data_IF_477396186387
#
_entry.id   IF_477396186387
#
_cell.length_a   1.000
_cell.length_b   1.000
_cell.length_c   1.000
_cell.angle_alpha   90.00
_cell.angle_beta   90.00
_cell.angle_gamma   90.00
#
_symmetry.space_group_name_H-M   'P 1'
#
loop_
_entity.id
_entity.type
_entity.pdbx_description
1 polymer ?
#
# COMPACT_ATOMS: atom_id res chain seq x y z
N UNK A 1 -7.07 -14.27 -6.72
CA UNK A 1 -6.45 -14.60 -5.81
C UNK A 1 -5.85 -13.57 -4.72
N UNK A 2 -6.01 -13.37 -3.52
CA UNK A 2 -5.39 -12.62 -2.60
C UNK A 2 -3.73 -13.03 -2.39
N UNK A 3 -2.66 -11.99 -2.26
CA UNK A 3 -1.55 -12.50 -2.38
C UNK A 3 -0.86 -13.16 -1.41
N UNK A 4 0.04 -14.13 -1.68
CA UNK A 4 0.12 -15.32 -0.80
C UNK A 4 0.61 -14.48 0.39
N UNK A 5 1.43 -13.15 0.04
CA UNK A 5 2.93 -13.49 0.94
C UNK A 5 1.63 -12.11 2.17
N UNK A 6 0.51 -11.81 1.49
CA UNK A 6 -0.46 -10.74 2.44
C UNK A 6 -1.42 -11.89 3.55
N UNK A 7 -1.64 -12.72 2.77
CA UNK A 7 -2.03 -13.82 3.74
C UNK A 7 -0.85 -14.55 5.11
N UNK A 8 0.63 -14.58 4.16
CA UNK A 8 1.48 -15.38 5.45
C UNK A 8 1.50 -14.02 6.30
N UNK A 9 1.70 -12.90 6.21
CA UNK A 9 1.50 -11.57 6.76
C UNK A 9 0.96 -11.80 8.17
N UNK A 10 -0.51 -12.14 7.34
CA UNK A 10 -1.17 -11.55 8.59
C UNK A 10 -1.77 -12.68 8.92
N UNK A 11 -1.79 -13.87 8.83
CA UNK A 11 -1.52 -15.30 9.58
C UNK A 11 -0.20 -14.79 10.52
N UNK A 12 0.75 -14.72 10.47
CA UNK A 12 2.12 -14.70 11.26
C UNK A 12 1.81 -13.95 11.96
N UNK A 13 0.89 -12.37 12.09
CA UNK A 13 0.56 -11.40 13.17
C UNK A 13 -0.49 -11.75 13.74
N UNK A 14 -1.37 -12.55 13.35
CA UNK A 14 -2.11 -12.78 14.35
C UNK A 14 -1.36 -14.17 15.10
N UNK A 15 -0.65 -14.97 14.91
CA UNK A 15 -0.09 -16.43 15.46
C UNK A 15 0.74 -15.87 16.62
N UNK A 16 1.70 -14.41 16.21
CA UNK A 16 2.14 -14.30 17.30
C UNK A 16 1.50 -13.41 18.54
N UNK A 17 0.34 -13.12 18.38
CA UNK A 17 -0.71 -12.33 19.20
C UNK A 17 -1.14 -13.16 20.04
N UNK A 18 -1.74 -14.51 19.27
CA UNK A 18 -1.99 -15.92 20.06
C UNK A 18 -0.88 -16.67 20.61
N UNK A 19 0.10 -16.53 20.20
CA UNK A 19 1.42 -17.36 20.72
C UNK A 19 1.33 -17.13 22.21
N UNK A 20 1.45 -15.20 22.67
CA UNK A 20 1.62 -14.89 24.20
C UNK A 20 0.15 -14.42 25.06
N UNK A 21 -0.86 -15.31 24.53
CA UNK A 21 -2.10 -15.64 25.11
C UNK A 21 -2.66 -16.60 25.64
N UNK A 22 -2.88 -16.55 27.21
CA UNK A 22 -3.37 -17.55 27.79
C UNK A 22 -4.58 -17.77 27.75
N UNK A 23 -5.25 -18.79 27.24
CA UNK A 23 -6.37 -19.77 26.60
C UNK A 23 -7.10 -20.17 28.12
N UNK A 24 -8.39 -19.50 28.18
CA UNK A 24 -9.56 -20.66 28.83
C UNK A 24 -10.87 -19.98 27.98
N UNK A 25 -11.84 -20.53 28.82
CA UNK A 25 -13.42 -20.36 28.13
C UNK A 25 -14.54 -19.65 29.15
N UNK A 26 -14.35 -17.98 28.83
CA UNK A 26 -15.00 -17.21 29.86
C UNK A 26 -15.75 -16.32 28.96
N UNK A 27 -17.12 -15.63 29.31
CA UNK A 27 -17.02 -14.27 28.88
C UNK A 27 -15.84 -13.09 29.38
N UNK A 28 -15.48 -12.87 30.00
CA UNK A 28 -14.03 -12.44 30.16
C UNK A 28 -12.92 -12.40 29.02
N UNK A 29 -12.64 -13.69 28.89
CA UNK A 29 -11.67 -14.32 28.14
C UNK A 29 -12.30 -14.10 26.51
N UNK A 30 -13.39 -14.03 25.94
CA UNK A 30 -13.80 -13.58 24.50
C UNK A 30 -13.85 -11.69 24.68
N UNK A 31 -14.56 -11.16 25.69
CA UNK A 31 -14.41 -9.58 26.08
C UNK A 31 -12.79 -9.66 25.63
N UNK A 32 -12.00 -10.20 26.66
CA UNK A 32 -10.40 -9.23 26.61
C UNK A 32 -9.89 -9.55 25.22
N UNK A 33 -9.56 -10.94 24.90
CA UNK A 33 -8.66 -11.19 23.82
C UNK A 33 -9.81 -10.47 22.29
N UNK A 34 -10.89 -10.04 21.91
CA UNK A 34 -11.33 -9.11 21.21
C UNK A 34 -10.84 -7.53 21.39
N UNK A 35 -10.72 -7.06 22.64
CA UNK A 35 -10.38 -6.32 22.72
C UNK A 35 -8.96 -5.70 22.50
N UNK A 36 -8.09 -6.64 22.97
CA UNK A 36 -6.59 -7.09 22.68
C UNK A 36 -6.11 -7.23 21.52
N UNK A 37 -6.97 -8.02 20.56
CA UNK A 37 -6.80 -8.15 19.18
C UNK A 37 -7.25 -6.82 18.47
N UNK A 38 -8.25 -6.38 18.69
CA UNK A 38 -8.59 -4.99 18.33
C UNK A 38 -7.51 -3.93 18.04
N UNK A 39 -7.07 -3.33 19.34
CA UNK A 39 -6.24 -2.44 20.13
C UNK A 39 -4.65 -2.54 19.05
N UNK A 40 -4.47 -4.11 19.18
CA UNK A 40 -3.03 -4.34 18.69
C UNK A 40 -3.01 -4.10 17.20
N UNK A 41 -3.83 -4.72 16.42
CA UNK A 41 -4.20 -4.79 14.81
C UNK A 41 -4.64 -2.80 14.84
N UNK A 42 -5.02 -2.02 15.45
CA UNK A 42 -5.32 -0.79 14.98
C UNK A 42 -4.02 -0.01 14.85
N UNK A 43 -3.00 -0.75 16.06
CA UNK A 43 -1.99 -0.13 16.84
C UNK A 43 -0.64 -0.28 15.44
N UNK A 44 -0.52 -2.12 15.15
CA UNK A 44 0.11 -1.92 13.60
C UNK A 44 -0.35 -1.13 12.57
N UNK A 45 -1.59 -1.24 12.47
CA UNK A 45 -2.03 0.18 11.54
C UNK A 45 -1.51 1.05 11.49
N UNK A 46 -1.55 1.72 12.40
CA UNK A 46 -0.51 2.68 12.58
C UNK A 46 0.36 3.04 12.30
N UNK A 47 1.13 2.00 12.65
CA UNK A 47 2.48 1.82 12.64
C UNK A 47 2.86 1.96 10.78
N UNK A 48 2.21 1.30 10.20
CA UNK A 48 2.18 0.99 8.64
C UNK A 48 2.16 1.89 8.00
N UNK A 49 1.16 3.21 8.65
CA UNK A 49 0.95 4.25 8.13
C UNK A 49 1.85 5.46 7.86
N UNK A 50 3.14 5.29 8.74
CA UNK A 50 4.47 6.03 9.21
C UNK A 50 5.34 5.95 7.80
N UNK A 51 5.15 4.99 6.85
CA UNK A 51 5.75 3.97 5.78
C UNK A 51 6.87 4.33 6.15
N UNK A 52 7.76 3.60 7.03
CA UNK A 52 8.53 3.33 7.59
C UNK A 52 10.01 2.39 6.10
N UNK A 53 11.24 2.67 6.09
CA UNK A 53 11.26 2.23 4.74
C UNK A 53 12.21 0.99 5.40
N UNK A 54 12.33 0.47 6.61
CA UNK A 54 12.96 -0.54 6.67
C UNK A 54 11.84 -1.93 6.76
N UNK A 55 10.47 -1.76 6.75
CA UNK A 55 9.15 -2.51 6.52
C UNK A 55 8.95 -2.49 4.92
N UNK A 56 9.69 -1.56 3.66
CA UNK A 56 9.33 -2.15 2.51
C UNK A 56 10.25 -2.86 1.68
N UNK A 57 11.40 -3.59 1.92
CA UNK A 57 11.66 -4.84 1.45
C UNK A 57 11.39 -5.99 1.99
N UNK A 58 11.49 -6.12 3.39
CA UNK A 58 10.31 -7.42 3.77
C UNK A 58 9.15 -7.75 3.50
N UNK A 59 8.21 -6.55 2.99
CA UNK A 59 6.92 -6.39 2.37
C UNK A 59 6.63 -6.70 0.82
N UNK A 60 7.42 -6.13 0.39
CA UNK A 60 7.76 -6.26 -1.22
C UNK A 60 7.87 -5.13 -1.89
N UNK A 61 7.47 -3.98 -1.09
CA UNK A 61 7.49 -2.38 -1.74
C UNK A 61 6.24 -1.50 -0.80
N UNK A 62 6.38 -0.80 -0.73
CA UNK A 62 5.28 0.29 -0.38
C UNK A 62 4.14 0.00 -0.56
N UNK A 63 3.60 -0.27 -1.99
CA UNK A 63 1.92 -0.91 -2.09
C UNK A 63 1.74 -2.00 -1.91
N UNK A 64 3.06 -3.12 -1.05
CA UNK A 64 1.62 -4.06 -0.04
C UNK A 64 2.15 -3.38 1.30
N UNK A 65 3.02 -2.97 1.89
CA UNK A 65 2.47 -2.09 3.05
C UNK A 65 1.44 -1.55 3.00
N UNK A 66 0.50 -0.83 1.80
CA UNK A 66 -0.75 -0.20 2.08
C UNK A 66 -1.55 -1.10 1.97
N UNK A 67 -1.71 -3.14 1.42
CA UNK A 67 -2.20 -3.57 1.11
C UNK A 67 -2.57 -4.03 2.62
N UNK A 68 -1.17 -4.35 3.63
CA UNK A 68 -1.24 -4.89 4.95
C UNK A 68 -1.90 -3.44 5.93
N UNK A 69 -1.65 -2.40 5.68
CA UNK A 69 -2.33 -1.41 6.37
C UNK A 69 -3.84 -1.40 6.00
N UNK A 70 -4.43 -1.43 5.24
CA UNK A 70 -5.82 -1.70 4.77
C UNK A 70 -6.15 -3.12 5.58
N UNK A 71 -5.55 -4.24 5.65
CA UNK A 71 -6.71 -5.23 6.75
C UNK A 71 -6.18 -5.38 7.78
N UNK A 72 -5.18 -4.96 8.10
CA UNK A 72 -4.79 -4.42 9.53
C UNK A 72 -5.69 -3.91 9.95
N UNK A 73 -6.08 -2.48 9.49
CA UNK A 73 -7.79 -1.87 9.62
C UNK A 73 -8.94 -2.35 10.18
N UNK A 74 -9.05 -3.03 8.66
CA UNK A 74 -10.38 -4.25 8.23
C UNK A 74 -10.38 -5.29 10.05
N UNK A 75 -9.04 -5.87 9.92
CA UNK A 75 -8.85 -6.43 11.34
C UNK A 75 -9.31 -6.00 12.67
N UNK A 76 -8.95 -4.87 12.38
CA UNK A 76 -8.74 -4.02 14.01
C UNK A 76 -10.51 -3.79 14.06
N UNK A 77 -10.79 -3.09 13.11
CA UNK A 77 -12.46 -2.42 12.99
C UNK A 77 -13.15 -3.93 13.48
N UNK A 78 -13.20 -4.82 12.79
CA UNK A 78 -13.86 -6.14 13.08
C UNK A 78 -13.81 -6.66 14.78
N UNK A 79 -12.53 -6.78 15.03
CA UNK A 79 -11.95 -7.30 16.56
C UNK A 79 -13.02 -6.06 17.51
N UNK A 80 -12.72 -4.77 17.05
CA UNK A 80 -13.58 -3.85 17.87
C UNK A 80 -15.21 -4.04 17.71
N UNK A 81 -15.62 -4.45 16.70
CA UNK A 81 -16.76 -5.36 16.98
C UNK A 81 -17.25 -6.16 17.47
N UNK A 82 -16.46 -7.25 17.43
CA UNK A 82 -16.82 -8.20 17.88
C UNK A 82 -16.47 -8.02 19.80
N UNK A 83 -15.75 -7.32 19.96
CA UNK A 83 -15.82 -6.61 21.36
C UNK A 83 -16.75 -5.71 22.08
N UNK A 84 -17.76 -5.51 21.56
CA UNK A 84 -18.74 -4.79 21.73
C UNK A 84 -19.91 -5.45 21.62
N UNK A 85 -19.96 -6.24 20.63
CA UNK A 85 -20.71 -7.30 20.68
C UNK A 85 -20.79 -8.38 21.75
N UNK A 86 -19.76 -8.99 22.05
CA UNK A 86 -19.56 -10.03 23.30
C UNK A 86 -20.26 -9.03 24.42
N UNK A 87 -19.81 -7.56 24.97
CA UNK A 87 -20.20 -6.53 26.23
C UNK A 87 -21.79 -6.53 25.91
N UNK A 88 -22.30 -6.41 24.74
CA UNK A 88 -23.79 -6.08 24.73
C UNK A 88 -24.59 -7.43 24.91
N UNK A 89 -23.62 -8.69 24.63
CA UNK A 89 -24.26 -10.12 24.88
C UNK A 89 -23.98 -10.60 26.48
N UNK A 90 -23.32 -9.70 27.12
CA UNK A 90 -22.68 -9.95 28.47
C UNK A 90 -23.52 -11.11 29.15
N UNK A 91 -24.85 -11.28 29.29
CA UNK A 91 -25.97 -11.99 30.26
C UNK A 91 -25.54 -13.74 29.28
N UNK A 92 -25.62 -13.70 27.83
CA UNK A 92 -25.69 -14.97 27.24
C UNK A 92 -24.49 -15.26 27.16
N UNK A 93 -23.40 -14.69 26.99
CA UNK A 93 -21.91 -15.20 27.14
C UNK A 93 -21.65 -15.37 28.42
N UNK A 94 -22.04 -14.93 29.74
CA UNK A 94 -21.97 -15.42 31.24
C UNK A 94 -23.10 -17.12 30.79
N UNK A 95 -23.85 -16.94 30.73
CA UNK A 95 -24.52 -17.99 31.02
C UNK A 95 -23.97 -19.33 29.92
N UNK A 96 -23.68 -18.89 29.06
CA UNK A 96 -23.36 -20.00 28.32
C UNK A 96 -21.54 -20.70 28.70
N UNK A 97 -20.82 -19.62 28.95
CA UNK A 97 -19.35 -19.38 29.25
C UNK A 97 -18.80 -19.65 30.75
N UNK A 98 -19.56 -18.92 31.58
CA UNK A 98 -19.51 -18.59 32.63
C UNK A 98 -18.70 -17.28 33.31
N UNK A 99 -17.94 -17.32 34.57
CA UNK A 99 -17.28 -16.05 34.75
C UNK A 99 -15.85 -16.41 35.34
N UNK A 100 -15.10 -15.55 34.79
CA UNK A 100 -13.99 -15.75 35.49
C UNK A 100 -12.98 -14.27 35.81
N UNK A 101 -12.79 -13.82 37.37
CA UNK A 101 -12.70 -12.96 37.95
C UNK A 101 -11.61 -12.31 38.03
N UNK A 102 -10.28 -13.59 37.57
CA UNK A 102 -8.53 -12.78 37.83
C UNK A 102 -9.04 -11.92 36.72
N UNK A 103 -9.71 -11.92 35.28
CA UNK A 103 -9.74 -11.13 34.01
C UNK A 103 -10.51 -9.72 34.51
N UNK A 104 -10.87 -8.77 35.36
CA UNK A 104 -12.02 -8.38 35.86
C UNK A 104 -10.53 -7.15 35.40
N UNK A 105 -11.20 -5.97 35.05
CA UNK A 105 -10.51 -4.84 34.92
C UNK A 105 -9.99 -3.70 36.37
N UNK A 106 -9.11 -3.15 36.11
CA UNK A 106 -8.66 -2.49 37.06
C UNK A 106 -9.28 -1.90 37.87
N UNK A 107 -8.74 -1.80 39.43
CA UNK A 107 -9.98 -0.64 39.97
C UNK A 107 -9.00 0.26 40.80
N UNK A 108 -9.14 1.08 39.71
CA UNK A 108 -8.67 2.48 40.09
C UNK A 108 -8.89 3.16 41.12
N UNK A 109 -8.62 4.24 41.96
CA UNK A 109 -8.95 5.39 42.94
C UNK A 109 -8.59 6.43 42.46
N UNK A 110 -9.10 7.87 42.88
CA UNK A 110 -8.85 8.92 42.90
C UNK A 110 -9.01 9.65 41.74
N UNK A 111 -7.96 10.18 41.21
CA UNK A 111 -8.18 10.84 39.46
C UNK A 111 -7.85 9.71 38.40
N UNK A 112 -7.51 8.23 39.04
CA UNK A 112 -7.47 8.02 38.06
C UNK A 112 -8.78 7.05 37.36
N UNK A 113 -9.77 6.55 38.56
CA UNK A 113 -11.03 5.99 38.68
C UNK A 113 -11.83 7.05 37.69
N UNK A 114 -11.83 8.27 37.72
CA UNK A 114 -12.54 8.81 37.11
C UNK A 114 -12.27 9.80 35.71
N UNK A 115 -10.98 8.89 35.33
CA UNK A 115 -10.42 8.77 34.06
C UNK A 115 -10.56 7.69 33.72
N UNK A 116 -10.90 6.35 33.90
CA UNK A 116 -11.17 5.11 33.88
C UNK A 116 -12.98 5.08 33.09
N UNK A 117 -13.69 5.68 34.16
CA UNK A 117 -14.80 5.84 34.03
C UNK A 117 -15.08 6.95 32.69
N UNK A 118 -14.49 7.87 33.03
CA UNK A 118 -15.10 8.47 31.35
C UNK A 118 -14.15 7.88 29.96
N UNK A 119 -12.96 7.18 30.02
CA UNK A 119 -12.59 6.15 28.83
C UNK A 119 -13.91 5.74 28.60
N UNK A 120 -14.40 4.70 29.93
CA UNK A 120 -15.24 3.36 29.56
C UNK A 120 -16.47 4.13 28.67
N UNK A 121 -17.03 5.05 29.17
CA UNK A 121 -17.86 6.07 28.52
C UNK A 121 -17.49 6.12 27.44
N UNK A 122 -16.39 6.68 27.25
CA UNK A 122 -16.21 6.61 25.14
C UNK A 122 -16.13 5.64 24.49
N UNK A 123 -15.64 4.68 25.22
CA UNK A 123 -15.46 3.51 24.14
C UNK A 123 -16.62 2.98 22.83
N UNK A 124 -18.13 3.36 23.28
CA UNK A 124 -19.04 2.62 22.59
C UNK A 124 -19.24 4.33 21.29
N UNK A 125 -19.43 5.23 21.93
CA UNK A 125 -19.01 6.56 20.81
C UNK A 125 -17.82 6.43 20.21
N UNK A 126 -16.43 5.97 20.57
CA UNK A 126 -15.56 5.69 19.99
C UNK A 126 -15.40 4.79 18.51
N UNK A 127 -16.14 3.34 19.16
CA UNK A 127 -16.23 2.53 18.18
C UNK A 127 -17.28 3.43 16.58
N UNK A 128 -18.42 3.65 17.12
CA UNK A 128 -19.10 4.38 15.91
C UNK A 128 -18.74 5.06 15.16
N UNK A 129 -17.56 5.60 15.96
CA UNK A 129 -16.86 6.93 14.82
C UNK A 129 -15.79 6.08 13.93
N UNK A 130 -15.08 4.78 14.46
CA UNK A 130 -14.58 4.21 13.99
C UNK A 130 -15.48 3.44 12.91
N UNK A 131 -15.99 3.05 13.14
CA UNK A 131 -16.63 2.23 11.99
C UNK A 131 -17.33 2.94 11.21
N UNK A 132 -18.33 4.22 11.08
CA UNK A 132 -18.05 5.10 10.29
C UNK A 132 -17.19 5.66 9.31
N UNK A 133 -15.59 5.64 9.64
CA UNK A 133 -14.60 6.36 9.27
C UNK A 133 -14.06 5.03 8.47
N UNK A 134 -14.66 3.78 8.94
CA UNK A 134 -13.83 2.70 7.85
C UNK A 134 -14.87 2.20 6.95
N UNK A 135 -15.97 2.66 6.88
CA UNK A 135 -16.96 2.49 5.70
C UNK A 135 -16.54 3.82 4.87
N UNK A 136 -16.48 4.52 5.64
CA UNK A 136 -16.37 5.83 4.39
C UNK A 136 -15.04 5.79 3.77
N UNK A 137 -13.89 5.41 4.42
CA UNK A 137 -12.59 5.19 3.69
C UNK A 137 -12.49 3.95 3.35
N UNK A 138 -13.21 3.25 2.82
CA UNK A 138 -13.27 1.74 2.50
C UNK A 138 -14.03 2.29 0.68
N UNK A 139 -14.94 2.82 1.14
CA UNK A 139 -15.67 3.50 -0.20
C UNK A 139 -15.35 4.41 -0.95
N UNK A 140 -15.52 4.29 -2.38
CA UNK A 140 -14.28 5.14 -3.20
C UNK A 140 -15.40 6.22 -3.96
N UNK A 141 -15.96 6.78 -3.24
CA UNK A 141 -17.11 8.11 -3.47
C UNK A 141 -16.96 9.16 -2.95
N UNK A 142 -16.08 9.04 -2.02
CA UNK A 142 -15.28 10.81 -1.69
C UNK A 142 -14.41 11.53 -2.23
N UNK A 143 -14.29 12.16 -2.54
CA UNK A 143 -12.97 12.81 -3.24
C UNK A 143 -11.91 12.47 -2.47
N UNK A 144 -10.96 12.55 -3.29
CA UNK A 144 -9.29 12.30 -2.48
C UNK A 144 -9.20 13.28 -1.47
N UNK A 145 -9.09 14.17 -1.70
CA UNK A 145 -9.00 15.58 -0.97
C UNK A 145 -9.49 15.80 0.47
N UNK A 146 -11.04 15.26 0.24
CA UNK A 146 -11.44 15.51 1.54
C UNK A 146 -11.79 14.08 2.17
N UNK A 147 -11.04 12.62 1.89
CA UNK A 147 -11.32 11.72 2.54
C UNK A 147 -9.58 11.92 3.04
N UNK A 148 -8.44 12.56 2.55
CA UNK A 148 -7.39 13.06 3.27
C UNK A 148 -7.77 13.21 4.30
N UNK A 149 -8.10 14.81 4.49
CA UNK A 149 -8.63 15.30 5.81
C UNK A 149 -9.08 14.52 6.92
N UNK A 150 -10.16 13.52 6.19
CA UNK A 150 -11.48 12.95 7.37
C UNK A 150 -10.57 11.38 7.47
N UNK A 151 -9.45 11.15 7.37
CA UNK A 151 -8.73 9.90 7.34
C UNK A 151 -7.90 10.16 8.93
N UNK A 152 -7.47 11.39 8.85
CA UNK A 152 -6.53 11.88 9.42
C UNK A 152 -7.08 12.41 10.61
N UNK A 153 -8.29 11.86 10.87
CA UNK A 153 -9.14 11.91 12.07
C UNK A 153 -8.53 10.53 12.51
N UNK A 154 -8.62 9.85 12.14
CA UNK A 154 -7.84 8.32 12.67
C UNK A 154 -7.54 8.26 14.24
N UNK A 155 -5.87 8.73 13.62
CA UNK A 155 -4.63 8.90 14.81
C UNK A 155 -5.46 9.42 15.99
N UNK A 156 -6.63 10.35 16.07
CA UNK A 156 -7.11 10.71 16.95
C UNK A 156 -7.66 9.70 18.16
N UNK A 157 -9.28 8.76 17.51
CA UNK A 157 -9.54 7.81 17.67
C UNK A 157 -9.09 7.19 18.38
N UNK A 158 -7.79 6.66 17.62
CA UNK A 158 -6.70 5.48 18.24
C UNK A 158 -6.21 5.73 19.28
N UNK A 159 -5.71 7.33 19.45
CA UNK A 159 -5.59 7.66 21.35
C UNK A 159 -6.30 7.48 22.19
N UNK A 160 -7.73 7.73 21.64
CA UNK A 160 -8.77 7.40 22.65
C UNK A 160 -8.74 6.22 23.15
N UNK A 161 -8.89 5.04 21.84
CA UNK A 161 -9.00 3.40 22.14
C UNK A 161 -8.10 3.14 22.91
N UNK A 162 -6.41 3.77 22.70
CA UNK A 162 -5.70 3.06 23.07
C UNK A 162 -5.91 3.40 24.80
N UNK A 163 -5.85 5.02 25.45
CA UNK A 163 -6.59 5.34 26.44
C UNK A 163 -7.41 4.23 27.43
N UNK A 164 -8.47 3.50 26.26
CA UNK A 164 -9.67 2.81 27.04
C UNK A 164 -8.68 1.32 27.04
N UNK A 165 -8.08 0.96 26.19
CA UNK A 165 -7.50 -0.63 26.48
C UNK A 165 -6.17 -0.45 27.40
N UNK A 166 -5.53 0.60 27.81
CA UNK A 166 -4.32 0.68 28.87
C UNK A 166 -5.31 0.73 30.28
N UNK A 167 -6.28 1.39 30.41
CA UNK A 167 -7.03 1.47 31.62
C UNK A 167 -7.96 0.20 31.87
N UNK A 168 -8.24 0.07 31.20
CA UNK A 168 -9.40 -1.13 31.39
C UNK A 168 -8.62 -2.58 31.47
N UNK A 169 -7.34 -2.76 30.89
CA UNK A 169 -7.02 -3.73 30.92
C UNK A 169 -6.48 -4.63 31.87
N UNK A 170 -6.87 -5.71 32.54
CA UNK A 170 -6.68 -6.62 33.64
C UNK A 170 -4.86 -6.62 34.33
N UNK A 171 -5.07 -5.50 35.09
CA UNK A 171 -4.06 -5.43 36.49
C UNK A 171 -2.45 -6.36 35.91
N UNK A 172 -2.92 -7.91 35.93
CA UNK A 172 -2.17 -9.10 36.13
C UNK A 172 -1.33 -9.22 34.12
N UNK A 173 -1.52 -8.66 33.84
CA UNK A 173 -1.46 -8.70 32.19
C UNK A 173 0.04 -8.08 32.19
N UNK A 174 0.23 -7.07 32.48
CA UNK A 174 1.45 -6.34 33.03
C UNK A 174 2.59 -7.19 33.56
N UNK A 175 2.40 -8.26 33.86
CA UNK A 175 3.71 -8.84 34.35
C UNK A 175 3.67 -10.23 33.37
N UNK A 176 2.97 -9.84 32.58
CA UNK A 176 2.72 -11.20 31.31
C UNK A 176 3.51 -10.99 29.80
N UNK A 177 3.62 -11.64 29.70
CA UNK A 177 3.64 -11.42 27.78
C UNK A 177 2.91 -10.80 27.22
N UNK A 178 1.59 -11.10 27.40
CA UNK A 178 0.50 -10.57 27.06
C UNK A 178 0.09 -9.09 26.64
N UNK A 179 0.72 -8.04 28.10
CA UNK A 179 0.62 -7.24 28.51
C UNK A 179 1.77 -6.66 28.39
N UNK A 180 3.02 -6.99 27.97
CA UNK A 180 4.07 -6.61 27.55
C UNK A 180 4.13 -5.93 26.13
N UNK A 181 3.58 -7.26 25.27
CA UNK A 181 3.00 -7.11 23.51
C UNK A 181 2.16 -6.13 23.48
N UNK A 182 0.99 -5.84 24.23
CA UNK A 182 0.35 -4.74 24.09
C UNK A 182 0.86 -3.44 24.41
N UNK A 183 1.12 -3.11 25.73
CA UNK A 183 2.15 -1.80 25.62
C UNK A 183 3.17 -1.43 24.80
N UNK A 184 4.08 -2.61 24.28
CA UNK A 184 4.98 -2.03 23.05
C UNK A 184 4.02 -1.54 21.97
N UNK A 185 3.16 -2.34 21.60
CA UNK A 185 2.29 -1.97 20.39
C UNK A 185 1.81 -0.61 20.50
N UNK A 186 0.93 -0.28 21.52
CA UNK A 186 0.18 0.62 21.71
C UNK A 186 1.46 1.95 21.61
N UNK A 187 2.49 1.80 22.62
CA UNK A 187 3.77 2.85 22.51
C UNK A 187 3.69 3.04 21.27
N UNK A 188 4.27 2.06 20.28
CA UNK A 188 4.77 2.40 18.77
C UNK A 188 3.62 3.26 18.05
N UNK A 189 2.64 2.67 18.49
CA UNK A 189 1.01 3.09 17.62
C UNK A 189 1.12 4.49 18.08
N UNK A 190 1.26 5.33 19.25
CA UNK A 190 0.46 6.53 20.07
C UNK A 190 2.22 7.17 19.16
N UNK A 191 3.17 6.93 19.16
CA UNK A 191 3.98 7.93 18.93
C UNK A 191 3.83 7.75 16.79
N UNK A 192 3.31 7.24 16.32
CA UNK A 192 3.07 7.33 15.10
C UNK A 192 1.92 7.85 14.91
N UNK A 193 1.12 7.69 15.92
CA UNK A 193 -0.16 8.87 15.99
C UNK A 193 -0.44 10.09 15.92
N UNK A 194 0.81 10.32 16.71
CA UNK A 194 1.58 12.36 16.90
C UNK A 194 2.52 12.73 16.03
N UNK A 195 2.90 11.89 15.55
CA UNK A 195 3.76 12.07 14.24
C UNK A 195 2.90 11.98 12.94
N UNK A 196 1.80 11.64 12.64
CA UNK A 196 0.62 12.01 11.72
C UNK A 196 0.26 12.81 11.80
N UNK A 197 -0.37 13.19 13.07
CA UNK A 197 -0.80 14.50 13.29
C UNK A 197 -0.18 15.77 13.05
N UNK A 198 1.44 15.57 13.81
CA UNK A 198 2.18 16.48 13.31
C UNK A 198 2.74 16.80 11.96
N UNK A 199 2.02 16.00 11.07
CA UNK A 199 2.48 15.78 9.70
C UNK A 199 3.56 15.04 9.23
N UNK A 200 4.26 14.80 10.18
CA UNK A 200 6.04 14.70 9.69
C UNK A 200 5.77 13.09 9.18
N UNK A 201 5.00 12.49 8.56
CA UNK A 201 4.74 11.18 8.16
C UNK A 201 5.95 11.51 6.93
N UNK A 202 6.97 10.07 7.19
CA UNK A 202 7.64 10.39 5.43
C UNK A 202 8.77 11.95 5.34
N UNK A 203 9.15 12.56 6.50
CA UNK A 203 9.54 13.90 6.72
C UNK A 203 10.73 13.95 5.97
N UNK A 204 10.98 12.78 6.61
CA UNK A 204 13.12 12.45 6.36
C UNK A 204 13.30 12.36 4.56
N UNK A 205 12.22 11.95 3.89
CA UNK A 205 12.45 11.80 2.52
C UNK A 205 11.69 12.25 1.81
N UNK A 206 11.60 13.64 1.95
CA UNK A 206 10.54 14.51 1.03
C UNK A 206 11.64 15.51 0.54
N UNK A 207 11.71 15.70 -0.47
CA UNK A 207 12.53 16.83 -1.67
C UNK A 207 11.83 17.85 -1.96
N UNK A 208 12.53 18.89 -2.40
CA UNK A 208 11.58 19.82 -2.43
C UNK A 208 12.70 20.38 -3.85
N UNK A 209 11.75 20.92 -5.10
CA UNK A 209 12.16 20.80 -6.25
C UNK A 209 11.26 21.96 -7.13
N UNK A 210 11.75 21.90 -8.16
CA UNK A 210 10.39 22.85 -9.47
C UNK A 210 10.24 22.03 -10.29
N UNK A 211 9.01 22.10 -10.85
CA UNK A 211 8.71 21.61 -12.84
C UNK A 211 9.54 21.84 -13.90
N UNK A 212 10.26 21.49 -13.80
CA UNK A 212 11.39 21.82 -15.19
C UNK A 212 10.07 22.18 -17.00
N UNK A 213 9.53 21.14 -16.68
CA UNK A 213 8.63 21.28 -17.79
C UNK A 213 7.30 20.26 -17.63
N UNK A 214 6.20 20.59 -18.21
CA UNK A 214 4.68 19.31 -18.08
C UNK A 214 4.33 19.97 -19.80
N UNK A 215 3.78 18.52 -20.49
CA UNK A 215 3.44 18.75 -22.24
C UNK A 215 2.75 17.77 -22.01
N UNK A 216 1.86 18.30 -22.58
CA UNK A 216 0.70 17.04 -23.25
C UNK A 216 1.47 16.24 -24.28
N UNK A 217 1.48 15.06 -23.92
CA UNK A 217 2.12 13.68 -25.39
C UNK A 217 0.66 13.26 -26.16
N UNK A 218 -0.66 13.15 -24.98
CA UNK A 218 -1.78 12.63 -25.89
C UNK A 218 -2.43 13.25 -24.79
N UNK A 219 -4.30 12.70 -25.39
CA UNK A 219 -5.42 13.30 -25.21
C UNK A 219 -5.15 13.18 -23.89
N UNK A 220 -4.55 11.64 -22.51
CA UNK A 220 -4.90 11.39 -21.44
C UNK A 220 -3.49 11.51 -20.89
N UNK A 221 -2.47 11.70 -21.31
CA UNK A 221 -1.12 11.14 -20.73
C UNK A 221 -0.37 12.91 -20.79
N UNK A 222 -0.37 13.37 -19.43
CA UNK A 222 1.05 14.91 -19.53
C UNK A 222 2.39 14.07 -19.09
N UNK A 223 3.21 14.20 -19.92
CA UNK A 223 4.56 13.99 -19.74
C UNK A 223 5.11 15.21 -18.78
N UNK A 224 5.81 14.98 -17.40
CA UNK A 224 5.91 16.25 -16.41
C UNK A 224 8.02 15.54 -16.23
N UNK A 225 8.42 16.91 -16.35
CA UNK A 225 9.86 16.53 -15.72
C UNK A 225 9.89 17.29 -14.70
N UNK A 226 10.74 17.16 -13.51
CA UNK A 226 11.34 18.09 -11.79
C UNK A 226 12.79 17.70 -12.05
N UNK A 227 12.86 18.98 -11.40
CA UNK A 227 14.26 19.25 -11.57
C UNK A 227 14.62 19.15 -9.56
N UNK A 228 15.02 18.52 -9.08
CA UNK A 228 15.10 18.33 -7.54
C UNK A 228 16.24 18.14 -7.58
N UNK A 229 17.03 18.78 -8.50
CA UNK A 229 19.02 19.32 -7.65
C UNK A 229 19.58 18.25 -7.18
N UNK A 230 20.92 18.51 -6.79
CA UNK A 230 21.86 17.52 -6.33
C UNK A 230 21.28 16.65 -5.28
N UNK A 231 20.01 17.02 -4.14
CA UNK A 231 19.82 16.33 -3.05
C UNK A 231 18.92 15.37 -3.04
N UNK A 232 18.67 15.20 -4.32
CA UNK A 232 18.16 14.14 -4.71
C UNK A 232 19.04 12.12 -4.66
N UNK A 233 18.26 11.56 -3.88
CA UNK A 233 19.60 10.50 -3.09
C UNK A 233 19.18 8.91 -4.26
N UNK A 234 19.33 9.62 -5.38
CA UNK A 234 18.84 8.98 -6.08
C UNK A 234 18.00 7.28 -6.55
N UNK A 235 17.17 6.84 -7.65
CA UNK A 235 16.72 6.02 -8.05
C UNK A 235 16.92 5.15 -8.84
N UNK A 236 15.96 3.49 -8.61
CA UNK A 236 15.93 2.19 -9.41
C UNK A 236 14.88 2.74 -10.21
N UNK A 237 14.85 1.76 -11.70
CA UNK A 237 14.34 1.72 -12.86
C UNK A 237 12.89 0.82 -12.10
N UNK A 238 11.58 0.88 -12.22
CA UNK A 238 10.66 0.86 -12.06
C UNK A 238 9.99 1.19 -10.32
N UNK A 239 10.61 2.14 -10.04
CA UNK A 239 10.79 2.77 -8.17
C UNK A 239 9.20 4.35 -8.60
N UNK A 240 9.26 4.54 -8.03
CA UNK A 240 8.00 5.26 -7.90
C UNK A 240 8.32 6.19 -6.93
N UNK A 241 7.45 7.36 -6.84
CA UNK A 241 7.43 8.54 -5.78
C UNK A 241 6.09 9.37 -5.36
N UNK A 242 6.06 9.65 -3.91
CA UNK A 242 4.81 10.27 -3.83
C UNK A 242 4.94 11.68 -4.37
N UNK A 243 4.23 12.13 -5.06
CA UNK A 243 4.36 13.47 -5.70
C UNK A 243 3.52 14.75 -5.60
N UNK A 244 3.37 15.62 -4.98
CA UNK A 244 2.73 16.85 -4.46
C UNK A 244 2.89 18.31 -5.34
N UNK A 245 2.34 18.20 -6.18
CA UNK A 245 2.40 19.34 -7.26
C UNK A 245 1.46 21.12 -6.59
N UNK A 246 0.22 20.23 -5.98
CA UNK A 246 -0.27 21.44 -4.88
C UNK A 246 -0.85 20.28 -3.20
N UNK A 247 -0.76 20.78 -2.17
CA UNK A 247 -0.59 21.12 -0.89
C UNK A 247 -2.11 20.62 -0.25
N UNK A 248 -2.94 21.19 -0.97
CA UNK A 248 -4.42 21.24 -0.50
C UNK A 248 -4.72 19.67 -1.02
N UNK A 249 -4.29 19.40 -2.55
CA UNK A 249 -4.59 18.17 -3.03
C UNK A 249 -4.04 17.02 -2.02
N UNK A 250 -2.50 17.01 -2.13
CA UNK A 250 -1.63 15.72 -1.17
C UNK A 250 -0.68 14.92 -2.43
N UNK A 251 -0.23 14.64 -2.06
CA UNK A 251 0.51 13.37 -2.63
C UNK A 251 0.32 11.95 -3.40
N UNK A 252 0.36 12.04 -4.69
CA UNK A 252 0.29 10.94 -5.70
C UNK A 252 0.83 10.35 -5.87
N UNK A 253 1.38 8.64 -5.83
CA UNK A 253 1.69 8.07 -6.72
C UNK A 253 2.18 7.83 -7.85
N UNK A 254 3.36 8.25 -8.60
CA UNK A 254 3.99 8.15 -10.12
C UNK A 254 4.99 7.54 -10.37
N UNK A 255 4.85 6.43 -11.03
CA UNK A 255 6.60 5.45 -11.15
C UNK A 255 7.00 6.69 -12.16
N UNK A 256 8.08 6.28 -11.87
CA UNK A 256 9.27 7.36 -12.21
C UNK A 256 9.64 6.32 -13.74
N UNK A 257 9.80 7.44 -15.00
CA UNK A 257 10.01 7.01 -15.95
C UNK A 257 11.31 7.08 -16.86
N UNK A 258 12.14 7.05 -16.12
CA UNK A 258 13.80 7.23 -16.76
C UNK A 258 14.45 6.65 -15.19
N UNK A 259 15.23 5.86 -16.18
CA UNK A 259 16.57 5.24 -14.53
C UNK A 259 17.13 6.62 -13.97
N UNK A 260 17.76 6.85 -12.50
CA UNK A 260 18.67 7.62 -12.54
C UNK A 260 20.02 7.92 -13.37
N UNK A 261 20.05 8.99 -13.80
CA UNK A 261 21.40 9.77 -14.58
C UNK A 261 22.02 10.63 -14.10
N UNK A 262 22.40 10.62 -12.62
CA UNK A 262 22.42 11.66 -11.26
C UNK A 262 22.85 13.03 -11.83
N UNK A 263 21.60 13.77 -12.27
CA UNK A 263 21.70 14.87 -12.56
C UNK A 263 20.26 15.89 -12.20
N UNK A 264 19.78 14.64 -10.67
CA UNK A 264 18.54 15.26 -10.03
C UNK A 264 16.86 15.29 -11.00
N UNK A 265 17.41 14.86 -12.23
CA UNK A 265 15.69 15.01 -12.84
C UNK A 265 15.09 13.93 -12.64
N UNK A 266 13.44 14.03 -12.52
CA UNK A 266 12.85 13.23 -12.48
C UNK A 266 11.48 13.03 -13.69
N UNK A 267 11.31 11.96 -14.49
CA UNK A 267 9.93 11.94 -15.36
C UNK A 267 9.25 11.29 -14.88
N UNK A 268 7.91 11.88 -15.35
CA UNK A 268 6.69 10.92 -14.89
C UNK A 268 5.38 11.14 -15.95
N UNK A 269 4.75 9.81 -16.23
CA UNK A 269 3.93 10.19 -17.09
C UNK A 269 2.60 9.64 -16.60
N UNK A 270 1.43 10.82 -16.66
CA UNK A 270 0.37 10.89 -15.76
C UNK A 270 -0.73 11.08 -16.67
N UNK A 271 -1.29 10.22 -16.46
CA UNK A 271 -2.86 9.56 -17.04
C UNK A 271 -4.22 10.10 -16.18
N UNK A 272 -4.46 10.70 -17.21
CA UNK A 272 -5.78 11.65 -16.77
C UNK A 272 -7.31 10.71 -16.16
N UNK A 273 -6.90 9.98 -15.26
CA UNK A 273 -7.44 8.95 -14.78
C UNK A 273 -8.69 9.78 -13.66
N UNK A 274 -8.18 10.06 -12.61
CA UNK A 274 -8.83 10.78 -11.35
C UNK A 274 -9.27 12.30 -11.64
N UNK A 275 -10.48 13.10 -10.79
CA UNK A 275 -10.41 14.44 -11.10
C UNK A 275 -9.52 15.27 -10.97
N UNK A 276 -8.46 14.95 -10.14
CA UNK A 276 -6.72 15.67 -9.80
C UNK A 276 -6.42 15.82 -11.31
N UNK A 277 -5.92 14.20 -11.60
CA UNK A 277 -4.87 14.14 -12.62
C UNK A 277 -5.59 14.68 -13.93
N UNK A 278 -7.03 14.97 -14.29
CA UNK A 278 -7.21 15.86 -15.50
C UNK A 278 -7.13 16.98 -15.40
N UNK A 279 -6.93 17.65 -14.07
CA UNK A 279 -6.89 19.08 -14.19
C UNK A 279 -4.99 19.41 -14.71
N UNK A 280 -4.32 18.64 -14.38
CA UNK A 280 -3.34 18.92 -14.38
C UNK A 280 -2.20 19.28 -15.89
N UNK A 281 -2.64 18.86 -16.66
CA UNK A 281 -2.34 19.61 -17.93
C UNK A 281 -2.69 21.05 -18.09
N UNK A 282 -4.09 21.40 -17.60
CA UNK A 282 -4.05 23.06 -17.64
C UNK A 282 -3.30 23.60 -16.53
N UNK A 283 -3.26 23.32 -15.59
CA UNK A 283 -2.67 24.24 -13.98
C UNK A 283 -1.42 23.70 -14.00
N UNK A 284 -0.54 22.64 -14.67
CA UNK A 284 0.72 22.27 -14.33
C UNK A 284 1.57 23.17 -15.50
N UNK A 285 2.31 24.11 -14.94
CA UNK A 285 3.66 24.94 -15.42
C UNK A 285 5.48 24.62 -15.52
N UNK A 286 6.28 25.17 -16.13
CA UNK A 286 7.47 25.12 -15.67
C UNK A 286 7.28 26.21 -14.34
N UNK A 287 8.51 25.80 -13.75
CA UNK A 287 8.94 26.78 -12.83
C UNK A 287 7.68 26.69 -11.28
N UNK A 288 6.72 25.73 -11.54
CA UNK A 288 5.66 25.38 -10.49
C UNK A 288 6.81 24.62 -9.17
N UNK A 289 6.48 24.68 -8.05
CA UNK A 289 7.18 23.84 -7.20
C UNK A 289 6.40 22.68 -6.59
N UNK A 290 7.30 21.59 -6.54
CA UNK A 290 7.15 20.10 -6.43
C UNK A 290 7.75 20.18 -5.22
N UNK A 291 6.93 18.98 -4.52
CA UNK A 291 7.55 18.14 -3.04
C UNK A 291 7.39 16.80 -3.42
N UNK A 292 8.50 15.88 -3.52
CA UNK A 292 8.79 14.48 -3.86
C UNK A 292 9.15 13.72 -2.81
N UNK A 293 8.35 13.27 -2.44
CA UNK A 293 8.47 11.70 -1.21
C UNK A 293 9.31 10.42 -1.89
N UNK A 294 10.73 9.96 -1.52
CA UNK A 294 10.57 8.31 -1.96
C UNK A 294 12.30 8.50 -2.10
N UNK A 295 12.70 8.16 -3.14
CA UNK A 295 12.00 6.87 -3.71
C UNK A 295 11.44 5.80 -3.01
N UNK A 296 10.08 4.90 -3.79
CA UNK A 296 9.77 4.06 -3.06
C UNK A 296 9.34 2.88 -4.23
N UNK A 297 8.88 1.74 -3.79
CA UNK A 297 8.84 0.21 -4.73
C UNK A 297 10.14 -0.29 -4.52
N UNK A 298 9.58 -1.81 -5.05
CA UNK A 298 10.66 -2.80 -5.18
C UNK A 298 10.45 -3.42 -6.44
N UNK A 299 9.48 -3.03 -7.65
CA UNK A 299 9.46 -3.46 -8.77
C UNK A 299 10.76 -3.04 -9.72
N UNK A 300 10.87 -4.19 -9.87
CA UNK A 300 12.95 -4.09 -10.63
C UNK A 300 12.29 -5.22 -12.01
N UNK A 301 11.71 -4.88 -13.06
CA UNK A 301 11.84 -5.78 -14.15
C UNK A 301 13.13 -6.47 -14.64
N UNK A 302 13.86 -5.48 -14.16
CA UNK A 302 15.49 -6.12 -14.76
C UNK A 302 15.81 -7.29 -14.00
N UNK A 303 15.36 -7.55 -12.85
CA UNK A 303 15.61 -8.62 -11.84
C UNK A 303 14.91 -9.72 -12.46
N UNK A 304 15.70 -10.76 -12.40
CA UNK A 304 15.19 -11.94 -13.05
C UNK A 304 16.15 -13.11 -12.41
N UNK A 305 15.28 -14.90 -12.04
CA UNK A 305 15.87 -15.85 -11.66
C UNK A 305 16.51 -16.17 -12.56
N UNK A 306 17.79 -17.31 -12.25
CA UNK A 306 18.31 -17.97 -13.57
C UNK A 306 17.63 -18.58 -14.41
N UNK A 307 17.87 -18.65 -15.69
CA UNK A 307 17.16 -19.71 -16.72
C UNK A 307 15.77 -19.08 -16.67
N UNK A 308 14.82 -18.47 -16.38
CA UNK A 308 13.22 -18.04 -16.09
C UNK A 308 13.03 -17.23 -17.84
N UNK A 309 11.93 -17.69 -18.29
CA UNK A 309 11.95 -16.65 -19.26
C UNK A 309 11.49 -15.46 -18.43
N UNK A 310 11.08 -14.32 -19.39
CA UNK A 310 10.86 -13.28 -18.54
C UNK A 310 10.06 -12.42 -19.80
N UNK A 311 9.06 -12.03 -19.20
CA UNK A 311 8.00 -11.70 -19.91
C UNK A 311 7.44 -10.27 -19.25
N UNK A 312 7.44 -9.44 -19.82
CA UNK A 312 6.90 -7.91 -19.21
C UNK A 312 5.06 -7.51 -19.53
N UNK A 313 4.45 -7.66 -18.78
CA UNK A 313 3.05 -7.38 -19.12
C UNK A 313 3.00 -5.54 -18.75
N UNK A 314 2.17 -4.70 -19.64
CA UNK A 314 2.40 -3.13 -19.81
C UNK A 314 0.75 -3.09 -19.75
N UNK A 315 -0.08 -2.24 -19.16
CA UNK A 315 -1.71 -2.05 -19.38
C UNK A 315 -1.51 -0.36 -19.00
N UNK A 316 -2.32 0.31 -20.36
CA UNK A 316 -1.88 1.15 -20.56
C UNK A 316 -0.50 1.98 -20.10
N UNK A 317 -0.94 3.34 -19.19
CA UNK A 317 0.16 4.00 -18.26
C UNK A 317 0.96 2.76 -17.24
N UNK A 318 0.56 1.56 -17.32
CA UNK A 318 1.56 0.97 -16.65
C UNK A 318 2.73 0.77 -17.14
N UNK A 319 2.71 0.90 -18.57
CA UNK A 319 4.29 0.85 -19.29
C UNK A 319 5.22 1.55 -18.55
N UNK A 320 5.07 2.65 -18.05
CA UNK A 320 5.94 3.56 -17.64
C UNK A 320 7.28 3.08 -16.59
N UNK A 321 7.44 1.79 -15.84
CA UNK A 321 8.21 1.00 -15.58
C UNK A 321 9.30 0.28 -16.54
N UNK A 322 8.20 0.05 -17.81
CA UNK A 322 9.06 -0.62 -18.63
C UNK A 322 9.81 0.29 -19.48
N UNK A 323 9.47 1.34 -19.60
CA UNK A 323 10.16 2.25 -20.52
C UNK A 323 11.58 2.90 -19.58
N UNK A 324 11.15 3.10 -18.99
CA UNK A 324 12.44 3.05 -17.58
C UNK A 324 13.58 2.13 -17.96
N UNK A 325 12.84 0.75 -17.89
CA UNK A 325 13.80 -0.49 -18.08
C UNK A 325 14.91 -0.52 -19.15
N UNK A 326 13.87 -0.03 -20.32
CA UNK A 326 14.22 -0.40 -21.61
C UNK A 326 15.31 0.88 -22.08
N UNK A 327 15.24 2.08 -21.66
CA UNK A 327 16.00 3.28 -21.71
C UNK A 327 17.42 2.74 -20.90
N UNK A 328 17.32 1.91 -19.87
CA UNK A 328 18.41 2.10 -18.54
C UNK A 328 19.22 0.91 -19.74
N UNK A 329 18.28 0.08 -20.38
CA UNK A 329 19.16 -1.24 -21.10
C UNK A 329 20.10 -0.44 -22.52
N UNK A 330 19.87 0.78 -22.74
CA UNK A 330 20.38 1.23 -23.69
C UNK A 330 21.13 2.09 -23.33
N UNK A 331 21.03 2.60 -22.12
CA UNK A 331 22.27 3.57 -21.44
C UNK A 331 23.76 2.36 -21.01
N UNK A 332 23.29 1.18 -20.70
CA UNK A 332 24.22 0.22 -20.65
C UNK A 332 24.45 -1.07 -20.92
N UNK A 333 24.94 -0.40 -22.49
CA UNK A 333 25.03 -1.72 -23.45
C UNK A 333 26.40 -2.51 -23.54
N UNK A 334 27.09 -2.15 -21.91
CA UNK A 334 28.01 -3.38 -21.50
C UNK A 334 27.27 -4.39 -20.52
N UNK A 335 26.84 -3.78 -20.05
CA UNK A 335 25.44 -4.96 -19.31
C UNK A 335 24.73 -6.21 -20.47
N UNK A 336 24.88 -7.52 -19.92
CA UNK A 336 24.53 -8.73 -20.49
C UNK A 336 23.40 -8.74 -19.56
N UNK A 337 21.82 -9.00 -20.36
CA UNK A 337 20.67 -8.82 -19.97
C UNK A 337 20.13 -10.16 -20.91
N UNK A 338 19.14 -10.70 -20.05
CA UNK A 338 18.31 -11.95 -20.27
C UNK A 338 17.64 -11.26 -21.67
N UNK A 339 16.95 -11.85 -22.42
CA UNK A 339 15.96 -11.71 -22.97
C UNK A 339 14.39 -11.67 -22.51
N UNK A 340 13.07 -10.40 -23.23
CA UNK A 340 12.35 -10.51 -23.04
C UNK A 340 11.16 -9.96 -24.14
N UNK A 341 9.92 -10.99 -23.41
CA UNK A 341 9.04 -10.46 -24.31
C UNK A 341 8.08 -9.10 -23.44
N UNK A 342 7.95 -8.22 -24.54
CA UNK A 342 7.18 -6.73 -23.76
C UNK A 342 5.60 -7.08 -24.39
N UNK A 343 5.00 -7.43 -23.72
CA UNK A 343 3.21 -7.22 -24.12
C UNK A 343 2.45 -5.78 -23.60
N UNK A 344 2.61 -5.26 -24.42
CA UNK A 344 1.63 -3.80 -24.34
C UNK A 344 0.50 -3.93 -25.01
N UNK A 345 -0.57 -3.53 -24.11
CA UNK A 345 -2.48 -3.63 -23.95
C UNK A 345 -2.23 -1.82 -23.92
N UNK A 346 -2.95 -1.77 -24.88
CA UNK A 346 -3.55 -0.37 -25.03
C UNK A 346 -5.10 -0.18 -25.32
N UNK A 347 -5.62 1.15 -25.61
CA UNK A 347 -6.81 1.25 -26.21
C UNK A 347 -6.83 1.25 -27.41
N UNK A 348 -6.07 1.96 -28.04
CA UNK A 348 -6.17 2.11 -29.23
C UNK A 348 -4.27 2.77 -29.60
N UNK A 349 -4.35 1.48 -30.37
CA UNK A 349 -2.24 1.29 -30.86
C UNK A 349 -2.04 2.88 -31.83
N UNK A 350 -2.92 3.19 -32.71
CA UNK A 350 -2.81 4.23 -33.54
C UNK A 350 -2.46 5.92 -32.98
N UNK A 351 -3.28 6.10 -31.40
CA UNK A 351 -3.61 7.17 -30.84
C UNK A 351 -2.31 7.35 -29.53
N UNK A 352 -1.75 5.97 -29.45
CA UNK A 352 -0.90 5.85 -28.51
C UNK A 352 0.52 6.65 -28.42
N UNK A 353 1.13 7.30 -27.79
CA UNK A 353 2.62 8.01 -28.48
C UNK A 353 3.55 7.28 -27.91
N UNK A 354 3.06 6.03 -26.98
CA UNK A 354 4.10 5.01 -26.80
C UNK A 354 4.24 3.90 -27.13
N UNK A 355 3.11 3.77 -28.47
CA UNK A 355 3.74 2.64 -28.89
C UNK A 355 4.64 2.62 -29.89
N UNK A 356 4.48 3.79 -30.51
CA UNK A 356 6.19 4.65 -31.44
C UNK A 356 7.31 4.78 -30.67
N UNK A 357 7.14 5.07 -29.29
CA UNK A 357 7.86 4.99 -28.50
C UNK A 357 8.56 4.24 -28.41
N UNK A 358 8.11 2.80 -27.85
CA UNK A 358 8.59 1.62 -27.89
C UNK A 358 8.96 0.94 -28.85
N UNK A 359 8.69 1.11 -30.13
CA UNK A 359 9.37 0.25 -31.53
C UNK A 359 10.87 0.79 -31.68
N UNK A 360 10.59 2.45 -31.61
CA UNK A 360 11.94 2.93 -31.43
C UNK A 360 13.04 2.72 -30.31
N UNK A 361 12.82 2.51 -29.25
CA UNK A 361 13.62 1.51 -28.24
C UNK A 361 13.61 0.49 -28.32
N UNK A 362 12.84 -0.79 -28.95
CA UNK A 362 13.28 -2.12 -28.96
C UNK A 362 13.98 -2.34 -30.33
N UNK A 363 13.45 -1.64 -31.39
CA UNK A 363 14.63 -1.64 -32.71
C UNK A 363 15.79 -1.40 -32.25
N UNK A 364 16.44 -0.77 -31.18
CA UNK A 364 17.69 -0.87 -31.02
C UNK A 364 18.26 -1.78 -29.67
N UNK A 365 17.66 -3.01 -29.12
CA UNK A 365 17.88 -3.69 -28.37
C UNK A 365 17.14 -5.20 -28.79
N UNK A 366 17.86 -5.62 -29.25
CA UNK A 366 17.69 -7.12 -29.89
C UNK A 366 17.31 -8.06 -29.42
N UNK A 367 17.75 -8.09 -27.91
CA UNK A 367 17.04 -9.34 -27.16
C UNK A 367 15.64 -8.84 -26.56
N UNK A 368 15.09 -7.78 -26.50
CA UNK A 368 13.76 -7.72 -26.37
C UNK A 368 12.82 -7.89 -28.01
N UNK A 369 11.82 -8.12 -27.57
CA UNK A 369 10.63 -8.47 -28.49
C UNK A 369 9.30 -7.72 -27.95
N UNK A 370 8.80 -6.92 -28.66
CA UNK A 370 7.36 -6.61 -28.64
C UNK A 370 6.48 -6.91 -29.12
N UNK A 371 5.59 -7.14 -28.29
CA UNK A 371 3.87 -7.54 -29.03
C UNK A 371 2.72 -6.35 -28.49
N UNK A 372 2.30 -5.57 -29.11
CA UNK A 372 0.96 -4.70 -28.84
C UNK A 372 -0.02 -5.63 -29.13
N UNK A 373 -1.11 -5.17 -28.12
CA UNK A 373 -2.31 -5.55 -28.13
C UNK A 373 -3.37 -4.31 -27.89
N UNK A 374 -4.11 -3.95 -29.22
CA UNK A 374 -5.11 -3.03 -29.47
C UNK A 374 -6.35 -3.59 -28.64
N UNK A 375 -6.81 -3.13 -28.04
CA UNK A 375 -8.22 -3.60 -27.62
C UNK A 375 -9.60 -2.70 -28.40
N UNK A 376 -9.39 -2.28 -29.09
CA UNK A 376 -10.21 -1.29 -29.86
C UNK A 376 -10.37 -2.28 -31.25
N UNK A 377 -9.32 -2.88 -31.81
CA UNK A 377 -9.32 -3.62 -32.53
C UNK A 377 -9.83 -5.14 -32.25
N UNK A 378 -9.91 -5.50 -31.27
CA UNK A 378 -10.77 -6.85 -30.52
C UNK A 378 -9.23 -7.40 -29.87
N UNK A 379 -8.36 -7.18 -29.90
CA UNK A 379 -6.87 -7.92 -29.66
C UNK A 379 -6.92 -8.04 -28.08
N UNK A 380 -6.63 -8.66 -27.45
CA UNK A 380 -7.03 -9.29 -25.76
C UNK A 380 -6.12 -10.36 -25.41
N UNK A 381 -4.92 -9.86 -24.70
CA UNK A 381 -3.46 -10.46 -24.41
C UNK A 381 -4.31 -11.73 -23.12
N UNK A 382 -4.06 -12.92 -23.56
CA UNK A 382 -4.61 -14.16 -22.73
C UNK A 382 -3.32 -14.90 -21.93
N UNK A 383 -3.76 -15.74 -21.31
CA UNK A 383 -2.57 -16.72 -21.06
C UNK A 383 -1.87 -17.39 -22.22
N UNK A 384 -2.45 -17.99 -23.23
CA UNK A 384 -1.86 -18.54 -24.15
C UNK A 384 -1.07 -17.68 -25.08
N UNK A 385 -1.41 -16.17 -24.78
CA UNK A 385 -0.55 -15.19 -25.27
C UNK A 385 0.71 -14.74 -25.31
N UNK A 386 0.72 -15.00 -24.01
CA UNK A 386 2.20 -15.18 -23.26
C UNK A 386 3.39 -15.76 -23.85
N UNK A 387 2.72 -16.72 -24.68
CA UNK A 387 3.39 -17.57 -25.42
C UNK A 387 4.91 -18.50 -23.93
N UNK A 388 4.52 -19.11 -22.91
CA UNK A 388 5.48 -19.25 -22.04
C UNK A 388 5.90 -20.66 -23.01
N UNK A 389 7.02 -20.85 -22.76
CA UNK A 389 7.85 -22.10 -23.62
C UNK A 389 8.90 -22.60 -22.61
N UNK A 390 9.23 -22.25 -21.38
CA UNK A 390 9.73 -22.20 -20.06
C UNK A 390 9.72 -22.89 -19.18
N UNK A 391 10.01 -23.83 -18.34
CA UNK A 391 9.89 -24.91 -17.18
C UNK A 391 9.87 -23.58 -15.98
N UNK A 392 10.49 -22.55 -16.10
CA UNK A 392 10.55 -21.08 -14.81
C UNK A 392 10.42 -19.88 -16.20
N UNK A 393 9.05 -19.04 -15.53
CA UNK A 393 8.98 -17.96 -15.94
C UNK A 393 8.93 -17.12 -14.63
N UNK A 394 9.29 -15.56 -14.74
CA UNK A 394 8.87 -14.50 -14.40
C UNK A 394 7.98 -13.38 -15.20
N UNK A 395 6.95 -13.21 -14.71
CA UNK A 395 5.69 -12.31 -15.18
C UNK A 395 5.95 -10.84 -14.44
N UNK A 396 6.73 -9.77 -14.76
CA UNK A 396 6.53 -8.49 -14.43
C UNK A 396 5.27 -8.08 -15.16
N UNK A 397 4.24 -7.62 -13.99
CA UNK A 397 2.84 -6.96 -14.63
C UNK A 397 2.81 -5.57 -13.91
N UNK A 398 2.36 -4.53 -14.70
CA UNK A 398 2.33 -3.48 -14.42
C UNK A 398 0.66 -2.90 -15.37
N UNK A 399 -0.45 -3.10 -14.95
CA UNK A 399 -1.32 -2.44 -15.68
C UNK A 399 -3.05 -2.33 -14.49
N UNK A 400 -4.06 -2.47 -15.16
CA UNK A 400 -5.05 -2.83 -15.01
C UNK A 400 -5.67 -3.83 -14.13
N UNK A 401 -6.21 -4.03 -13.00
CA UNK A 401 -6.97 -5.27 -11.63
C UNK A 401 -7.35 -6.56 -12.60
N UNK A 402 -8.33 -5.87 -14.19
CA UNK A 402 -8.81 -6.96 -14.66
C UNK A 402 -8.14 -7.71 -15.60
N UNK A 403 -6.97 -7.25 -15.90
CA UNK A 403 -6.15 -8.26 -17.14
C UNK A 403 -4.64 -8.78 -15.86
N UNK A 404 -4.71 -8.17 -14.92
CA UNK A 404 -4.13 -8.85 -14.09
C UNK A 404 -4.36 -10.43 -13.11
N UNK A 405 -6.29 -9.86 -13.05
CA UNK A 405 -6.98 -11.31 -12.63
C UNK A 405 -7.21 -12.37 -13.51
N UNK A 406 -7.30 -11.41 -15.17
CA UNK A 406 -7.84 -12.80 -16.24
C UNK A 406 -6.66 -13.93 -16.44
N UNK A 407 -5.05 -12.97 -16.50
CA UNK A 407 -3.88 -13.64 -16.56
C UNK A 407 -3.35 -14.40 -15.68
N UNK A 408 -3.96 -14.25 -14.23
CA UNK A 408 -3.79 -15.26 -12.96
C UNK A 408 -4.53 -16.20 -13.22
N UNK A 409 -5.69 -15.80 -13.68
CA UNK A 409 -6.69 -17.22 -13.75
C UNK A 409 -6.53 -17.97 -14.86
N UNK A 410 -5.82 -17.74 -15.73
CA UNK A 410 -5.64 -18.17 -17.14
C UNK A 410 -4.10 -19.26 -17.02
N UNK A 411 -3.63 -18.97 -16.01
CA UNK A 411 -2.47 -19.27 -15.42
C UNK A 411 -2.36 -20.10 -14.05
N UNK A 412 -3.89 -20.40 -13.44
CA UNK A 412 -3.60 -21.51 -12.57
C UNK A 412 -3.64 -22.88 -12.42
N UNK A 413 -3.05 -23.02 -14.01
CA UNK A 413 -3.51 -24.55 -13.78
C UNK A 413 -2.22 -24.97 -14.65
N UNK A 414 -1.13 -23.86 -14.43
CA UNK A 414 -0.17 -24.30 -15.66
C UNK A 414 0.99 -24.62 -14.49
N UNK A 415 1.46 -26.02 -15.07
CA UNK A 415 2.76 -26.81 -14.13
C UNK A 415 4.27 -26.00 -13.90
N UNK A 416 4.01 -24.97 -14.63
CA UNK A 416 5.33 -23.71 -14.93
C UNK A 416 5.18 -23.28 -13.51
N UNK A 417 6.54 -23.06 -13.18
CA UNK A 417 6.88 -22.32 -12.18
C UNK A 417 7.11 -21.03 -12.12
N UNK A 418 5.97 -20.53 -11.98
CA UNK A 418 5.33 -19.38 -12.14
C UNK A 418 5.77 -17.78 -11.25
N UNK A 419 6.31 -16.80 -11.26
CA UNK A 419 6.50 -16.02 -10.40
C UNK A 419 6.18 -14.76 -11.02
N UNK A 420 4.58 -14.20 -10.20
CA UNK A 420 4.34 -13.07 -10.95
C UNK A 420 4.52 -11.98 -10.20
N UNK A 421 5.06 -11.03 -10.73
CA UNK A 421 5.44 -10.01 -9.68
C UNK A 421 4.07 -8.83 -10.51
N UNK A 422 3.44 -8.22 -9.50
CA UNK A 422 2.66 -7.17 -9.82
C UNK A 422 2.90 -5.72 -8.90
N UNK A 423 2.73 -4.93 -9.76
CA UNK A 423 3.04 -3.48 -9.46
C UNK A 423 1.46 -2.92 -9.10
N UNK A 424 1.15 -2.22 -7.94
CA UNK A 424 -0.37 -1.91 -7.24
C UNK A 424 -0.50 -0.73 -7.24
N UNK A 425 -0.79 0.31 -7.47
CA UNK A 425 -1.14 1.99 -7.23
C UNK A 425 -2.21 1.64 -6.80
N UNK A 426 -3.35 1.47 -6.20
CA UNK A 426 -4.39 1.35 -5.13
C UNK A 426 -4.27 1.87 -4.19
N UNK A 427 -3.50 2.93 -3.44
CA UNK A 427 -2.99 3.63 -1.88
C UNK A 427 -4.26 3.60 -1.09
N UNK A 428 -5.61 4.00 -1.86
CA UNK A 428 -6.77 3.98 -1.00
C UNK A 428 -7.99 3.05 -1.62
#
# INVERSE_FOLDING_TARGET
MPNRNLILSLIALLAVQLGVWQWSLSYEHFLTLSGFLAINFMSITMLLAMRPKWLELPLGGLDKQYHLHKWTGILGAIFALAHWLVEMGDDAFKALFGKDRSLREADFSGLLDNLQGMFEDWGEPGLYLLLGLVVITLIRWVPYRFWRYLHRVMPLIYLSLAAHSLLLAPLSWWQQPTGWLMALLIGAGSIASLQSLAGLIGKSHRWKGVVKSARQISETTLEVVCDMGRNWPGHRVGQFALVTFDRAEGAHPFTLTTADRQNGQLGFHIKALGDYTRTLPRRLHAGHAVTIEGPYGCFNPEKNRSSAQQIWVAGGVGITPFLAALENRLANTDTQYQPVTVHYCTQSAIDDPNVEHLHVLVNQLPDVSLQIHDSRQGQRLTADGLQIQSAKVDIWFCGPQGLAAALRSGLSDSAVSLRFHQERFEFR
#
